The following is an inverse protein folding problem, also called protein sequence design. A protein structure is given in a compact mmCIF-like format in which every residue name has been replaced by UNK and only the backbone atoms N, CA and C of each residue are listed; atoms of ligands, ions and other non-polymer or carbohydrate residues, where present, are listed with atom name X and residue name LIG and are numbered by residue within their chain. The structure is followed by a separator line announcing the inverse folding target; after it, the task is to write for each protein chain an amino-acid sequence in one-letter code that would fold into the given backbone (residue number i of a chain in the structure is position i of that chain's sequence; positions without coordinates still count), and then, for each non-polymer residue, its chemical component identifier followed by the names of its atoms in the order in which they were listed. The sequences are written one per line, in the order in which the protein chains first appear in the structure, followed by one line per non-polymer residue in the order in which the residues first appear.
data_IF_573097489980
#
_entry.id   IF_573097489980
#
_cell.length_a   1.000
_cell.length_b   1.000
_cell.length_c   1.000
_cell.angle_alpha   90.00
_cell.angle_beta   90.00
_cell.angle_gamma   90.00
#
_symmetry.space_group_name_H-M   'P 1'
#
loop_
_entity.id
_entity.type
_entity.pdbx_description
1 polymer ?
#
# COMPACT_ATOMS: atom_id res chain seq x y z
N UNK A 1 -31.33 7.60 3.92
CA UNK A 1 -30.38 7.07 3.11
C UNK A 1 -30.07 8.13 2.27
N UNK A 2 -29.00 8.69 1.91
CA UNK A 2 -29.04 9.25 0.86
C UNK A 2 -27.55 8.64 -0.77
N UNK A 3 -28.53 8.38 -1.79
CA UNK A 3 -27.90 7.32 -2.67
C UNK A 3 -26.37 8.37 -3.34
N UNK A 4 -25.57 7.88 -3.07
CA UNK A 4 -24.07 8.25 -2.89
C UNK A 4 -23.88 7.54 -4.68
N UNK A 5 -23.44 8.45 -5.37
CA UNK A 5 -23.06 8.04 -6.97
C UNK A 5 -21.57 8.27 -7.44
N UNK A 6 -20.90 7.19 -8.11
CA UNK A 6 -19.57 7.82 -8.80
C UNK A 6 -20.38 7.96 -10.40
N UNK A 7 -19.29 8.76 -11.12
CA UNK A 7 -19.06 9.89 -12.31
C UNK A 7 -18.04 8.86 -13.11
N UNK A 8 -18.19 8.11 -14.11
CA UNK A 8 -17.34 7.39 -14.39
C UNK A 8 -17.42 7.55 -16.34
N UNK A 9 -16.21 8.15 -16.59
CA UNK A 9 -15.74 8.54 -17.77
C UNK A 9 -15.84 6.44 -18.52
N UNK A 10 -16.58 6.52 -19.56
CA UNK A 10 -16.33 5.26 -20.25
C UNK A 10 -15.04 4.85 -21.46
N UNK A 11 -14.56 5.68 -21.71
CA UNK A 11 -13.15 5.91 -22.74
C UNK A 11 -13.58 6.53 -24.00
N UNK A 12 -14.97 6.75 -24.34
CA UNK A 12 -15.37 6.94 -25.24
C UNK A 12 -16.24 8.98 -25.66
N UNK A 13 -15.77 9.15 -26.85
CA UNK A 13 -16.15 10.08 -27.33
C UNK A 13 -17.10 10.26 -27.93
N UNK A 14 -18.19 11.75 -27.89
CA UNK A 14 -18.75 11.69 -28.95
C UNK A 14 -18.55 11.98 -30.47
N UNK A 15 -18.92 11.71 -31.14
CA UNK A 15 -18.59 11.47 -32.68
C UNK A 15 -19.04 12.63 -33.08
N UNK A 16 -19.39 13.54 -32.19
CA UNK A 16 -19.79 15.61 -32.87
C UNK A 16 -18.54 16.12 -32.76
N UNK A 17 -17.69 16.04 -32.24
CA UNK A 17 -16.81 16.98 -31.52
C UNK A 17 -15.32 16.73 -31.86
N UNK A 18 -14.31 17.76 -32.39
CA UNK A 18 -12.62 17.38 -32.33
C UNK A 18 -12.32 17.65 -31.31
N UNK A 19 -11.09 16.68 -30.95
CA UNK A 19 -10.26 15.88 -29.67
C UNK A 19 -9.82 17.02 -29.12
N UNK A 20 -9.11 18.03 -29.66
CA UNK A 20 -8.36 19.34 -29.42
C UNK A 20 -9.11 20.06 -28.83
N UNK A 21 -11.01 20.26 -29.12
CA UNK A 21 -11.59 21.03 -28.76
C UNK A 21 -12.09 20.93 -27.50
N UNK A 22 -12.25 19.16 -27.07
CA UNK A 22 -12.29 18.37 -25.86
C UNK A 22 -11.46 18.68 -25.02
N UNK A 23 -10.54 18.80 -24.88
CA UNK A 23 -8.98 18.67 -24.17
C UNK A 23 -9.01 19.98 -23.47
N UNK A 24 -9.43 21.17 -24.61
CA UNK A 24 -9.18 22.32 -24.12
C UNK A 24 -10.21 22.90 -23.08
N UNK A 25 -11.65 22.39 -23.67
CA UNK A 25 -12.76 22.38 -22.49
C UNK A 25 -12.79 21.91 -21.64
N UNK A 26 -12.04 20.80 -21.08
CA UNK A 26 -11.92 20.08 -20.05
C UNK A 26 -11.22 20.50 -19.46
N UNK A 27 -9.81 21.40 -19.74
CA UNK A 27 -8.45 21.86 -18.99
C UNK A 27 -9.32 23.20 -18.07
N UNK A 28 -9.86 24.10 -18.71
CA UNK A 28 -10.33 25.28 -18.54
C UNK A 28 -11.82 25.29 -17.65
N UNK A 29 -12.42 24.12 -17.24
CA UNK A 29 -13.34 23.71 -16.55
C UNK A 29 -13.00 23.24 -15.41
N UNK A 30 -11.71 22.27 -15.17
CA UNK A 30 -11.43 21.75 -14.58
C UNK A 30 -9.90 21.97 -13.34
N UNK A 31 -9.44 23.13 -14.08
CA UNK A 31 -8.34 23.84 -13.92
C UNK A 31 -6.66 22.29 -13.63
N UNK A 32 -7.05 21.53 -14.96
CA UNK A 32 -6.53 20.92 -14.75
C UNK A 32 -4.72 21.21 -16.28
N UNK A 33 -3.75 20.41 -16.09
CA UNK A 33 -3.14 21.21 -17.40
C UNK A 33 -3.82 20.15 -18.48
N UNK A 34 -3.19 20.74 -20.01
CA UNK A 34 -3.49 20.19 -21.25
C UNK A 34 -2.76 18.82 -21.20
N UNK A 35 -1.98 18.44 -20.68
CA UNK A 35 -0.96 17.23 -20.63
C UNK A 35 -2.32 16.38 -19.90
N UNK A 36 -2.47 16.29 -18.75
CA UNK A 36 -3.75 15.62 -17.86
C UNK A 36 -4.91 15.40 -18.76
N UNK A 37 -5.23 16.21 -19.09
CA UNK A 37 -6.43 16.39 -20.02
C UNK A 37 -6.39 15.49 -20.90
N UNK A 38 -5.46 15.76 -22.10
CA UNK A 38 -4.92 15.06 -22.82
C UNK A 38 -5.10 13.27 -22.35
N UNK A 39 -3.97 12.98 -21.93
CA UNK A 39 -3.69 12.20 -21.30
C UNK A 39 -5.27 10.94 -20.85
N UNK A 40 -6.09 11.72 -19.85
CA UNK A 40 -7.38 11.28 -19.82
C UNK A 40 -8.56 11.06 -20.95
N UNK A 41 -8.32 11.84 -21.71
CA UNK A 41 -9.29 11.53 -23.13
C UNK A 41 -8.80 11.07 -24.28
N UNK A 42 -7.59 10.89 -24.49
CA UNK A 42 -7.14 9.84 -25.37
C UNK A 42 -6.46 8.40 -24.87
N UNK A 43 -6.66 7.96 -22.98
CA UNK A 43 -6.39 6.98 -22.69
C UNK A 43 -7.57 5.43 -23.42
N UNK A 44 -8.57 6.26 -23.86
CA UNK A 44 -9.35 5.21 -24.07
C UNK A 44 -10.15 4.23 -22.92
N UNK A 45 -9.71 4.33 -22.00
CA UNK A 45 -9.87 3.51 -20.73
C UNK A 45 -10.78 4.44 -19.56
N UNK A 46 -11.81 3.33 -19.14
CA UNK A 46 -13.11 3.80 -17.69
C UNK A 46 -11.83 4.72 -16.86
N UNK A 47 -12.45 6.01 -16.10
CA UNK A 47 -11.77 6.48 -15.52
C UNK A 47 -12.67 7.66 -14.47
N UNK A 48 -12.61 6.64 -13.58
CA UNK A 48 -13.20 7.54 -12.24
C UNK A 48 -13.18 9.07 -12.23
N UNK A 49 -13.94 9.66 -12.36
CA UNK A 49 -13.64 11.50 -12.31
C UNK A 49 -14.07 11.84 -11.25
N UNK A 50 -15.30 11.57 -10.69
CA UNK A 50 -15.31 11.80 -9.20
C UNK A 50 -16.40 10.59 -8.91
N UNK A 51 -16.13 10.21 -7.35
CA UNK A 51 -16.55 9.27 -6.51
C UNK A 51 -17.65 10.29 -5.49
N UNK A 52 -18.07 9.83 -4.40
CA UNK A 52 -19.25 10.29 -3.31
C UNK A 52 -20.17 11.46 -3.83
N UNK A 53 -21.04 11.63 -4.57
CA UNK A 53 -21.64 12.57 -4.85
C UNK A 53 -23.22 11.96 -4.77
N UNK A 54 -24.35 13.21 -4.60
CA UNK A 54 -25.49 12.93 -4.17
C UNK A 54 -26.08 13.10 -5.44
N UNK A 55 -27.14 12.11 -5.49
CA UNK A 55 -27.85 12.04 -7.33
C UNK A 55 -28.24 13.49 -7.74
N UNK A 56 -28.18 14.59 -7.37
CA UNK A 56 -28.53 15.91 -7.67
C UNK A 56 -26.98 16.53 -8.46
N UNK A 57 -26.43 16.64 -7.55
CA UNK A 57 -24.64 16.52 -8.32
C UNK A 57 -24.40 15.97 -8.95
N UNK A 58 -24.97 14.63 -8.67
CA UNK A 58 -23.95 13.37 -9.46
C UNK A 58 -24.56 14.02 -11.34
N UNK A 59 -26.04 14.13 -11.45
CA UNK A 59 -26.68 14.37 -12.63
C UNK A 59 -26.13 15.73 -13.22
N UNK A 60 -25.72 16.83 -12.68
CA UNK A 60 -25.30 18.09 -12.97
C UNK A 60 -24.00 18.14 -13.68
N UNK A 61 -22.92 16.89 -13.22
CA UNK A 61 -21.14 16.62 -13.12
C UNK A 61 -21.56 15.81 -14.48
N UNK A 62 -22.22 14.77 -14.90
CA UNK A 62 -22.78 14.23 -15.83
C UNK A 62 -23.53 15.37 -17.03
N UNK A 63 -24.46 16.13 -16.77
CA UNK A 63 -24.88 17.16 -17.88
C UNK A 63 -23.14 17.80 -18.45
N UNK A 64 -22.75 18.37 -17.69
CA UNK A 64 -21.27 19.37 -17.79
C UNK A 64 -20.45 18.41 -18.85
N UNK A 65 -20.34 17.03 -18.46
CA UNK A 65 -19.14 16.28 -19.28
C UNK A 65 -19.65 16.01 -20.25
N UNK A 66 -20.89 15.49 -20.75
CA UNK A 66 -21.42 14.95 -22.07
C UNK A 66 -21.80 16.09 -22.55
N UNK A 67 -22.19 17.59 -22.24
CA UNK A 67 -21.99 18.65 -22.74
C UNK A 67 -20.31 18.91 -23.25
N UNK A 68 -19.38 18.61 -22.90
CA UNK A 68 -18.16 18.56 -23.52
C UNK A 68 -17.63 17.48 -24.40
N UNK A 69 -18.54 16.64 -24.84
CA UNK A 69 -18.35 15.01 -25.93
C UNK A 69 -17.93 14.49 -25.09
N UNK A 70 -17.79 14.04 -23.99
CA UNK A 70 -17.42 12.36 -23.26
C UNK A 70 -18.59 11.85 -22.61
N UNK A 71 -18.68 10.79 -22.99
CA UNK A 71 -19.32 9.72 -22.90
C UNK A 71 -19.47 8.82 -21.22
N UNK A 72 -20.25 9.29 -20.64
CA UNK A 72 -19.88 9.43 -18.88
C UNK A 72 -21.13 8.99 -18.72
N UNK A 73 -21.03 7.63 -17.71
CA UNK A 73 -21.50 6.78 -16.83
C UNK A 73 -22.18 7.16 -15.52
N UNK A 74 -22.86 7.23 -14.57
CA UNK A 74 -23.43 7.27 -13.22
C UNK A 74 -23.70 5.61 -12.25
N UNK A 75 -22.65 5.06 -11.88
CA UNK A 75 -22.88 3.80 -11.13
C UNK A 75 -23.20 4.47 -9.57
N UNK A 76 -24.52 3.79 -9.23
CA UNK A 76 -25.20 4.07 -7.72
C UNK A 76 -23.72 2.94 -6.73
N UNK A 77 -23.19 3.62 -5.64
CA UNK A 77 -22.89 2.64 -4.75
C UNK A 77 -24.02 2.19 -4.19
N UNK A 78 -24.25 0.37 -4.15
CA UNK A 78 -24.75 -0.13 -2.91
C UNK A 78 -24.23 0.14 -2.00
N UNK A 79 -25.59 0.37 -0.94
CA UNK A 79 -24.74 0.18 0.91
C UNK A 79 -23.65 -0.92 1.21
N UNK A 80 -22.69 -1.23 1.42
CA UNK A 80 -21.78 -2.88 1.83
C UNK A 80 -22.61 -2.76 3.13
N UNK A 81 -23.32 -3.93 2.61
CA UNK A 81 -23.85 -4.89 3.64
C UNK A 81 -22.54 -5.60 4.67
N UNK A 82 -22.64 -5.04 5.69
CA UNK A 82 -21.40 -5.74 6.20
C UNK A 82 -20.96 -7.16 6.43
N UNK A 83 -20.60 -8.03 6.80
CA UNK A 83 -20.55 -9.43 6.66
C UNK A 83 -20.10 -9.46 8.25
N UNK A 84 -21.02 -9.55 9.21
CA UNK A 84 -20.83 -9.81 9.91
C UNK A 84 -20.41 -11.19 10.60
N UNK A 85 -19.10 -11.30 10.58
CA UNK A 85 -18.11 -12.09 11.18
C UNK A 85 -18.30 -12.77 12.80
N UNK A 86 -19.55 -13.30 13.02
CA UNK A 86 -19.74 -14.01 13.99
C UNK A 86 -18.54 -14.88 14.16
N UNK A 87 -18.17 -14.78 15.33
CA UNK A 87 -17.34 -16.29 15.38
C UNK A 87 -18.04 -16.91 16.81
N UNK A 88 -18.21 -18.17 16.87
CA UNK A 88 -19.01 -18.72 17.47
C UNK A 88 -18.44 -20.29 17.64
N UNK A 89 -17.73 -20.51 18.92
CA UNK A 89 -16.82 -21.69 19.71
C UNK A 89 -17.88 -22.56 20.18
N UNK A 90 -17.65 -23.79 19.89
CA UNK A 90 -18.25 -24.81 21.01
C UNK A 90 -19.81 -25.50 20.42
N UNK A 91 -19.77 -26.71 20.33
CA UNK A 91 -20.84 -27.61 20.49
C UNK A 91 -20.98 -29.05 19.74
N UNK A 92 -20.84 -30.25 20.56
CA UNK A 92 -20.73 -31.10 20.27
C UNK A 92 -22.19 -31.97 19.00
N UNK A 93 -22.01 -32.60 18.17
CA UNK A 93 -22.73 -33.62 17.18
C UNK A 93 -23.77 -34.61 18.24
N UNK A 94 -25.23 -35.39 17.21
CA UNK A 94 -25.08 -35.83 15.87
C UNK A 94 -26.19 -35.56 14.79
N UNK A 95 -25.63 -35.79 13.76
CA UNK A 95 -27.30 -36.56 12.73
C UNK A 95 -28.02 -36.19 12.37
N UNK A 96 -28.41 -35.61 11.16
CA UNK A 96 -29.48 -36.72 10.15
C UNK A 96 -29.97 -35.41 9.06
N UNK A 97 -30.32 -35.69 7.66
CA UNK A 97 -31.10 -35.49 6.53
C UNK A 97 -30.92 -34.20 6.27
N UNK A 98 -30.21 -35.05 4.81
CA UNK A 98 -30.36 -34.56 3.28
C UNK A 98 -31.54 -33.58 2.87
N UNK A 99 -30.93 -33.25 2.23
CA UNK A 99 -31.60 -33.16 0.64
C UNK A 99 -30.61 -32.20 -0.28
N UNK A 100 -31.03 -33.25 -1.64
CA UNK A 100 -30.04 -33.05 -2.88
C UNK A 100 -30.23 -31.68 -3.63
N UNK A 101 -28.98 -31.42 -4.25
CA UNK A 101 -29.25 -31.39 -5.90
C UNK A 101 -27.24 -30.86 -6.32
N UNK A 102 -27.42 -32.24 -7.26
CA UNK A 102 -26.59 -32.23 -8.07
C UNK A 102 -24.87 -31.10 -8.59
N UNK A 103 -23.87 -32.24 -7.95
CA UNK A 103 -22.88 -31.70 -8.79
C UNK A 103 -22.10 -33.26 -9.45
N UNK A 104 -21.74 -32.85 -10.63
CA UNK A 104 -21.39 -33.97 -11.59
C UNK A 104 -20.34 -34.76 -11.14
N UNK A 105 -20.15 -35.58 -10.72
CA UNK A 105 -19.24 -36.32 -9.52
C UNK A 105 -18.19 -36.67 -10.65
N UNK A 106 -16.97 -35.66 -11.10
CA UNK A 106 -15.67 -36.05 -11.92
C UNK A 106 -15.00 -37.10 -10.98
N UNK A 107 -14.82 -38.23 -11.81
CA UNK A 107 -14.45 -39.56 -10.93
C UNK A 107 -12.97 -39.97 -11.20
N UNK A 108 -11.99 -39.31 -11.90
CA UNK A 108 -10.88 -38.57 -12.42
C UNK A 108 -10.45 -37.47 -12.94
N UNK A 109 -9.40 -36.82 -12.91
CA UNK A 109 -8.39 -35.60 -13.47
C UNK A 109 -8.59 -35.67 -14.79
N UNK A 110 -8.82 -34.91 -15.65
CA UNK A 110 -9.02 -35.14 -17.48
C UNK A 110 -7.16 -34.90 -17.36
N UNK A 111 -6.18 -34.08 -16.94
CA UNK A 111 -5.15 -33.71 -17.17
C UNK A 111 -4.24 -34.77 -16.88
N UNK A 112 -4.12 -35.91 -15.72
CA UNK A 112 -3.05 -36.70 -15.07
C UNK A 112 -4.24 -38.51 -15.13
N UNK A 113 -5.45 -38.38 -14.98
CA UNK A 113 -5.58 -39.10 -14.74
C UNK A 113 -6.49 -39.72 -13.52
N UNK A 114 -5.65 -39.20 -12.39
CA UNK A 114 -6.00 -39.87 -10.91
C UNK A 114 -7.02 -39.70 -10.38
N UNK A 115 -7.49 -40.60 -9.70
CA UNK A 115 -8.56 -40.91 -8.87
C UNK A 115 -8.54 -39.82 -7.40
N UNK A 116 -7.29 -39.38 -7.14
CA UNK A 116 -7.49 -38.21 -5.75
C UNK A 116 -7.49 -37.21 -6.27
N UNK A 117 -8.99 -36.62 -6.12
CA UNK A 117 -9.67 -35.77 -6.43
C UNK A 117 -10.42 -35.23 -5.03
N UNK A 118 -10.42 -34.49 -4.41
CA UNK A 118 -11.19 -33.68 -3.42
C UNK A 118 -11.37 -32.14 -3.84
N UNK A 119 -12.46 -31.65 -3.11
CA UNK A 119 -13.34 -30.09 -3.57
C UNK A 119 -12.78 -29.73 -4.75
N UNK A 120 -12.82 -30.12 -5.88
CA UNK A 120 -12.48 -29.71 -7.19
C UNK A 120 -11.22 -29.41 -7.72
N UNK A 121 -10.14 -30.03 -6.47
CA UNK A 121 -9.20 -29.99 -7.20
C UNK A 121 -8.28 -31.52 -7.18
N UNK A 122 -7.73 -31.67 -8.27
CA UNK A 122 -6.72 -32.89 -8.21
C UNK A 122 -4.92 -33.03 -7.12
N UNK A 123 -4.97 -33.66 -6.35
CA UNK A 123 -4.06 -33.94 -5.28
C UNK A 123 -2.81 -34.15 -5.90
N UNK A 124 -2.71 -34.67 -7.32
CA UNK A 124 -1.27 -35.05 -8.18
C UNK A 124 -0.73 -34.01 -8.59
N UNK A 125 -1.92 -33.44 -9.34
CA UNK A 125 -1.23 -32.69 -10.48
C UNK A 125 -1.54 -30.88 -10.16
N UNK A 126 -2.59 -30.93 -9.29
CA UNK A 126 -2.52 -29.82 -8.74
C UNK A 126 -3.56 -28.69 -9.14
N UNK A 127 -4.02 -29.00 -10.43
CA UNK A 127 -5.13 -28.09 -10.97
C UNK A 127 -6.13 -28.62 -10.52
N UNK A 128 -7.27 -27.18 -10.84
CA UNK A 128 -8.44 -26.71 -10.33
C UNK A 128 -9.57 -27.86 -11.73
N UNK A 129 -10.09 -28.62 -11.45
CA UNK A 129 -10.81 -29.26 -12.87
C UNK A 129 -11.68 -28.65 -13.38
N UNK A 130 -12.85 -27.49 -12.65
CA UNK A 130 -13.59 -26.57 -13.27
C UNK A 130 -12.92 -25.96 -14.24
N UNK A 131 -11.74 -24.97 -13.75
CA UNK A 131 -11.28 -24.34 -14.37
C UNK A 131 -10.17 -24.50 -15.63
N UNK A 132 -9.71 -25.89 -15.50
CA UNK A 132 -9.45 -26.79 -16.65
C UNK A 132 -9.80 -27.09 -17.59
N UNK A 133 -11.41 -27.00 -17.52
CA UNK A 133 -12.36 -27.92 -18.51
C UNK A 133 -13.31 -26.40 -18.64
N UNK A 134 -13.15 -25.40 -18.34
CA UNK A 134 -13.21 -24.11 -18.85
C UNK A 134 -12.26 -23.39 -20.24
N UNK A 135 -10.99 -23.92 -19.46
CA UNK A 135 -9.83 -23.46 -20.33
C UNK A 135 -9.82 -24.34 -21.71
N UNK A 136 -10.33 -25.69 -21.55
CA UNK A 136 -10.18 -26.52 -22.69
C UNK A 136 -11.25 -26.30 -23.86
N UNK A 137 -12.63 -25.46 -23.44
CA UNK A 137 -13.73 -25.13 -24.33
C UNK A 137 -13.32 -24.02 -24.79
N UNK A 138 -12.81 -23.31 -24.13
CA UNK A 138 -12.38 -21.76 -25.02
C UNK A 138 -10.70 -21.85 -25.69
N UNK A 139 -10.20 -22.86 -26.17
CA UNK A 139 -9.11 -23.17 -27.00
C UNK A 139 -7.79 -22.80 -26.86
N UNK A 140 -7.75 -22.36 -25.85
CA UNK A 140 -6.30 -21.90 -25.56
C UNK A 140 -5.43 -23.06 -25.46
N UNK A 141 -4.85 -24.09 -26.35
CA UNK A 141 -3.24 -24.88 -25.83
C UNK A 141 -2.29 -24.09 -25.32
N UNK A 142 -2.23 -24.69 -24.50
CA UNK A 142 -0.13 -24.34 -24.10
C UNK A 142 0.17 -25.63 -24.35
N UNK A 143 0.70 -25.70 -25.16
CA UNK A 143 1.83 -26.76 -25.52
C UNK A 143 3.24 -26.78 -24.20
N UNK A 144 3.61 -27.10 -23.45
CA UNK A 144 4.61 -27.59 -23.15
C UNK A 144 6.21 -27.88 -23.91
N UNK A 145 7.07 -27.53 -24.49
CA UNK A 145 8.31 -28.43 -24.69
C UNK A 145 8.71 -29.56 -24.13
N UNK A 146 8.77 -30.53 -24.63
CA UNK A 146 10.03 -31.82 -24.85
C UNK A 146 11.38 -31.20 -24.59
N UNK A 147 11.73 -32.27 -23.80
CA UNK A 147 12.69 -32.43 -24.01
C UNK A 147 13.38 -33.52 -24.87
N UNK A 148 14.89 -33.21 -25.60
CA UNK A 148 15.80 -33.88 -26.21
C UNK A 148 16.78 -33.62 -26.60
N UNK A 149 18.21 -33.98 -26.27
CA UNK A 149 19.65 -33.74 -26.33
C UNK A 149 20.18 -33.34 -27.62
N UNK A 150 21.44 -32.65 -27.20
CA UNK A 150 23.05 -32.97 -27.95
C UNK A 150 23.36 -32.30 -29.21
N UNK A 151 24.53 -31.66 -29.23
CA UNK A 151 25.11 -31.56 -29.78
C UNK A 151 26.20 -30.72 -30.97
N UNK A 152 27.74 -30.52 -30.41
CA UNK A 152 28.61 -29.76 -31.38
C UNK A 152 28.46 -28.16 -31.74
N UNK A 153 29.01 -27.52 -31.49
CA UNK A 153 30.66 -27.12 -31.33
C UNK A 153 31.29 -26.58 -32.68
N UNK A 154 32.06 -25.71 -32.70
CA UNK A 154 33.01 -25.18 -33.47
C UNK A 154 32.35 -24.66 -34.86
N UNK A 155 32.83 -23.45 -35.31
CA UNK A 155 34.22 -22.97 -35.41
C UNK A 155 33.94 -21.69 -36.50
N UNK A 156 34.46 -20.55 -36.58
CA UNK A 156 35.63 -19.33 -37.51
C UNK A 156 34.72 -18.57 -38.53
N UNK A 157 35.07 -17.92 -39.19
CA UNK A 157 35.92 -17.29 -38.99
C UNK A 157 36.03 -16.02 -39.60
N UNK A 158 36.26 -14.40 -39.53
CA UNK A 158 36.69 -12.93 -40.16
C UNK A 158 36.19 -13.71 -41.86
N UNK A 159 35.59 -12.43 -41.77
CA UNK A 159 36.64 -11.01 -43.00
C UNK A 159 36.02 -9.98 -43.59
N UNK A 160 36.42 -8.89 -43.31
CA UNK A 160 36.09 -7.37 -43.85
C UNK A 160 35.97 -7.28 -45.91
N UNK A 161 35.12 -6.32 -45.66
CA UNK A 161 35.00 -5.80 -46.48
C UNK A 161 33.87 -4.64 -46.55
N UNK A 162 34.36 -3.63 -47.36
CA UNK A 162 33.94 -1.88 -47.25
C UNK A 162 32.68 -1.57 -48.59
N UNK A 163 31.92 -1.33 -48.88
CA UNK A 163 31.52 -0.04 -49.91
C UNK A 163 30.36 0.94 -49.17
N UNK A 164 30.69 2.01 -49.67
CA UNK A 164 29.50 3.10 -49.87
C UNK A 164 28.16 2.74 -50.50
N UNK A 165 27.21 3.33 -50.17
CA UNK A 165 26.42 4.57 -50.65
C UNK A 165 25.07 4.84 -50.04
N UNK A 166 24.16 5.76 -49.74
CA UNK A 166 23.57 6.88 -49.91
C UNK A 166 21.94 5.84 -49.16
N UNK A 167 21.41 6.75 -48.77
CA UNK A 167 19.88 6.69 -48.15
C UNK A 167 19.18 5.86 -46.82
N UNK A 168 18.31 6.31 -45.44
CA UNK A 168 17.86 5.74 -45.02
C UNK A 168 17.15 5.03 -44.88
N UNK A 169 17.30 3.28 -45.27
CA UNK A 169 16.76 1.86 -46.06
C UNK A 169 16.37 1.75 -44.20
N UNK A 170 15.03 1.54 -43.84
CA UNK A 170 14.25 0.88 -42.56
C UNK A 170 15.26 -0.62 -42.75
N UNK A 171 16.02 -0.30 -41.46
CA UNK A 171 16.78 -2.10 -40.92
C UNK A 171 15.68 -3.23 -40.40
N UNK A 172 15.89 -4.20 -41.19
CA UNK A 172 15.22 -5.25 -40.80
C UNK A 172 15.78 -5.70 -39.10
N UNK A 173 14.60 -6.12 -38.96
CA UNK A 173 14.36 -6.21 -37.27
C UNK A 173 15.29 -7.22 -37.19
N UNK A 174 16.44 -7.47 -36.30
CA UNK A 174 17.42 -8.12 -35.99
C UNK A 174 17.10 -8.99 -35.31
N UNK A 175 17.35 -9.73 -35.47
CA UNK A 175 16.22 -11.57 -34.88
C UNK A 175 17.48 -11.72 -33.45
N UNK A 176 18.78 -10.88 -33.40
CA UNK A 176 19.67 -11.47 -32.19
C UNK A 176 19.39 -9.55 -30.82
N UNK A 177 18.37 -8.96 -31.25
CA UNK A 177 18.62 -8.12 -30.73
C UNK A 177 17.81 -8.71 -29.10
N UNK A 178 18.86 -8.21 -27.91
CA UNK A 178 18.49 -8.50 -26.90
C UNK A 178 17.60 -7.93 -25.97
N UNK A 179 16.40 -8.40 -25.51
CA UNK A 179 15.61 -7.50 -25.02
C UNK A 179 15.47 -6.91 -24.12
N UNK A 180 15.44 -5.31 -24.45
CA UNK A 180 15.70 -3.95 -23.75
C UNK A 180 14.68 -4.58 -22.11
N UNK A 181 15.33 -4.87 -21.55
CA UNK A 181 14.50 -4.67 -19.87
C UNK A 181 14.24 -3.10 -19.82
N UNK A 182 12.78 -2.96 -19.84
CA UNK A 182 12.31 -1.46 -19.36
C UNK A 182 12.83 -1.68 -17.88
N UNK A 183 13.45 -0.68 -17.86
CA UNK A 183 14.22 -0.83 -16.16
C UNK A 183 13.17 0.19 -15.71
N UNK A 184 12.40 0.80 -15.85
CA UNK A 184 11.16 1.46 -15.70
C UNK A 184 9.41 0.74 -15.77
N UNK A 185 9.72 0.07 -14.23
CA UNK A 185 8.04 -0.35 -13.79
C UNK A 185 7.55 1.15 -14.56
N UNK A 186 6.28 0.65 -15.30
CA UNK A 186 5.28 1.73 -15.37
C UNK A 186 4.23 1.19 -14.52
N UNK A 187 4.13 1.92 -13.60
CA UNK A 187 3.43 1.49 -12.29
C UNK A 187 1.99 1.32 -12.94
N UNK A 188 1.27 0.42 -13.20
CA UNK A 188 -0.50 0.43 -12.88
C UNK A 188 -0.77 0.70 -11.78
N UNK A 189 -1.26 1.51 -11.50
CA UNK A 189 -2.50 2.11 -10.32
C UNK A 189 -3.22 0.53 -10.20
N UNK A 190 -2.74 -0.22 -9.36
CA UNK A 190 -2.54 -1.76 -8.83
C UNK A 190 -3.70 -1.57 -7.83
N UNK A 191 -5.32 -1.94 -7.97
CA UNK A 191 -6.34 -1.79 -6.85
C UNK A 191 -5.96 -2.39 -5.86
N UNK A 192 -6.58 -1.65 -4.54
CA UNK A 192 -5.83 -1.87 -3.30
C UNK A 192 -6.45 -3.63 -2.93
N UNK A 193 -5.20 -4.60 -3.13
CA UNK A 193 -5.93 -5.61 -3.00
C UNK A 193 -5.54 -6.52 -1.65
N UNK A 194 -5.17 -5.82 -0.47
CA UNK A 194 -5.03 -5.96 0.56
C UNK A 194 -3.44 -6.66 1.42
N UNK A 195 -3.27 -6.46 2.29
CA UNK A 195 -2.14 -6.58 2.82
C UNK A 195 -1.59 -8.33 2.04
N UNK A 196 -0.58 -8.20 0.86
CA UNK A 196 0.27 -9.34 0.61
C UNK A 196 1.25 -9.58 1.94
N UNK A 197 1.82 -11.07 1.72
CA UNK A 197 2.96 -11.23 2.38
C UNK A 197 4.18 -11.20 1.60
N UNK A 198 5.40 -10.65 1.51
CA UNK A 198 6.42 -9.94 0.69
C UNK A 198 8.22 -10.80 1.19
N UNK A 199 8.59 -10.92 0.38
CA UNK A 199 9.89 -11.57 1.16
C UNK A 199 10.87 -10.81 1.99
N UNK A 200 11.41 -11.96 3.04
CA UNK A 200 12.26 -10.89 4.14
C UNK A 200 12.91 -9.83 3.66
N UNK A 201 13.94 -10.07 2.53
CA UNK A 201 14.55 -9.31 1.50
C UNK A 201 14.31 -7.50 1.51
N UNK A 202 12.92 -7.57 1.43
CA UNK A 202 12.04 -6.39 0.99
C UNK A 202 12.32 -5.65 1.78
N UNK A 203 12.64 -5.41 3.19
CA UNK A 203 13.06 -4.94 4.13
C UNK A 203 13.79 -3.85 4.36
N UNK A 204 15.07 -4.40 3.28
CA UNK A 204 16.15 -3.80 2.76
C UNK A 204 15.91 -2.46 1.72
N UNK A 205 15.19 -3.38 1.02
CA UNK A 205 14.54 -2.73 -0.30
C UNK A 205 13.83 -1.32 -0.03
N UNK A 206 12.72 -1.37 0.69
CA UNK A 206 12.10 0.00 1.65
C UNK A 206 12.92 0.66 2.08
N UNK A 207 14.32 0.49 2.37
CA UNK A 207 15.03 1.82 3.12
C UNK A 207 15.48 2.17 1.61
N UNK A 208 16.23 1.40 0.82
CA UNK A 208 16.74 1.80 -0.54
C UNK A 208 15.50 2.92 -1.04
N UNK A 209 14.32 2.61 -1.49
CA UNK A 209 13.10 3.51 -2.11
C UNK A 209 13.06 4.40 -1.41
N UNK A 210 13.18 4.39 0.21
CA UNK A 210 12.66 5.46 0.85
C UNK A 210 14.45 6.65 0.53
N UNK A 211 15.33 6.14 0.39
CA UNK A 211 16.46 7.05 0.41
C UNK A 211 16.46 7.95 -1.09
N UNK A 212 15.82 6.75 -1.65
CA UNK A 212 15.71 7.58 -3.39
C UNK A 212 14.84 8.76 -3.14
N UNK A 213 13.55 8.69 -2.58
CA UNK A 213 12.56 9.63 -2.41
C UNK A 213 13.32 10.74 -1.77
N UNK A 214 14.39 10.85 -0.21
CA UNK A 214 14.93 11.45 -0.04
C UNK A 214 15.21 12.03 -1.20
N UNK A 215 16.69 11.62 -1.78
CA UNK A 215 17.34 12.23 -2.88
C UNK A 215 16.78 13.06 -3.36
N UNK A 216 15.94 12.56 -4.09
CA UNK A 216 14.94 13.66 -5.42
C UNK A 216 15.13 15.17 -5.08
N UNK A 217 14.70 15.37 -3.76
CA UNK A 217 14.88 17.03 -2.94
C UNK A 217 15.11 16.87 -1.49
N UNK A 218 16.12 16.85 -1.21
CA UNK A 218 16.38 16.75 0.16
C UNK A 218 16.75 17.66 1.06
N UNK A 219 16.75 18.98 -0.14
CA UNK A 219 16.64 20.29 1.26
C UNK A 219 14.85 20.25 1.70
N UNK A 220 14.04 19.85 0.80
CA UNK A 220 12.37 20.57 1.17
C UNK A 220 12.09 19.46 2.48
N UNK A 221 12.54 17.89 2.14
CA UNK A 221 12.80 16.79 3.81
C UNK A 221 12.83 17.67 4.45
N UNK A 222 14.28 18.01 4.77
CA UNK A 222 15.01 17.90 5.87
C UNK A 222 14.16 19.41 6.25
N UNK A 223 14.01 20.23 6.22
CA UNK A 223 13.08 21.64 6.13
C UNK A 223 11.66 21.16 7.03
N UNK A 224 10.92 20.34 6.02
CA UNK A 224 9.99 19.88 6.59
C UNK A 224 10.03 19.01 7.91
N UNK A 225 11.03 18.35 8.04
CA UNK A 225 11.27 18.26 8.89
C UNK A 225 11.74 18.87 10.56
N UNK A 226 12.41 19.98 10.19
CA UNK A 226 12.69 20.80 10.75
C UNK A 226 11.30 21.53 11.48
N UNK A 227 10.87 21.86 10.40
CA UNK A 227 9.40 22.38 10.77
C UNK A 227 8.71 21.66 11.61
N UNK A 228 8.65 20.91 11.30
CA UNK A 228 7.81 19.21 12.45
C UNK A 228 8.06 19.54 13.49
N UNK A 229 9.87 19.75 13.74
CA UNK A 229 10.10 19.45 15.35
C UNK A 229 10.03 21.07 16.04
N UNK A 230 10.34 21.90 15.12
CA UNK A 230 9.87 23.52 15.95
C UNK A 230 8.35 23.16 16.06
N UNK A 231 6.98 22.86 15.27
CA UNK A 231 5.41 22.95 15.99
C UNK A 231 6.03 22.11 17.32
N UNK A 232 5.98 20.66 17.75
CA UNK A 232 6.25 19.44 18.32
C UNK A 232 7.03 20.44 19.48
N UNK A 233 8.14 20.90 19.21
CA UNK A 233 8.66 21.48 20.69
C UNK A 233 7.85 22.64 21.04
N UNK A 234 7.73 23.66 20.39
CA UNK A 234 6.47 24.72 20.79
C UNK A 234 5.74 24.40 21.37
N UNK A 235 4.77 23.36 20.70
CA UNK A 235 3.66 23.05 21.55
C UNK A 235 3.71 21.83 23.13
N UNK A 236 5.34 21.58 22.96
CA UNK A 236 5.45 20.65 23.94
C UNK A 236 5.68 21.27 25.58
N UNK A 237 5.99 22.78 25.19
CA UNK A 237 6.17 24.10 26.11
C UNK A 237 4.61 24.29 26.59
N UNK A 238 3.53 23.83 26.63
CA UNK A 238 2.19 23.45 26.82
C UNK A 238 2.20 22.68 27.79
N UNK A 239 2.15 22.41 28.81
CA UNK A 239 1.91 20.93 29.70
C UNK A 239 1.01 20.34 29.03
N UNK A 240 0.64 18.87 29.17
CA UNK A 240 -0.62 18.33 28.84
C UNK A 240 -1.00 18.29 27.26
N UNK A 241 -1.57 19.99 27.69
CA UNK A 241 -2.29 20.23 25.94
C UNK A 241 -1.48 20.07 25.23
N UNK A 242 0.04 20.26 25.22
CA UNK A 242 1.28 20.57 24.14
C UNK A 242 1.34 18.55 23.65
N UNK A 243 0.99 18.00 24.19
CA UNK A 243 1.54 16.26 24.15
C UNK A 243 0.69 15.91 23.48
N UNK A 244 -0.91 16.33 23.85
CA UNK A 244 -1.93 15.33 23.28
C UNK A 244 -2.35 16.33 21.75
N UNK A 245 -1.75 17.22 21.78
CA UNK A 245 -1.79 18.13 20.29
C UNK A 245 -1.05 17.43 19.43
N UNK A 246 0.07 17.43 20.00
CA UNK A 246 1.28 16.68 19.47
C UNK A 246 1.26 14.97 18.62
N UNK A 247 0.61 14.45 19.74
CA UNK A 247 -0.08 13.12 19.43
C UNK A 247 -1.02 13.15 18.68
N UNK A 248 -2.07 13.60 18.71
CA UNK A 248 -3.33 13.84 17.98
C UNK A 248 -2.81 14.54 16.16
N UNK A 249 -1.60 15.44 16.33
CA UNK A 249 -1.79 16.08 15.17
C UNK A 249 -0.27 14.99 14.10
N UNK A 250 0.57 14.07 14.74
CA UNK A 250 1.13 13.44 14.44
C UNK A 250 0.84 12.28 13.27
N UNK A 251 -0.64 11.83 13.21
CA UNK A 251 -1.02 11.37 12.06
C UNK A 251 -1.00 11.94 10.64
N UNK A 252 -1.67 12.67 11.26
CA UNK A 252 -1.88 14.21 10.16
C UNK A 252 -0.69 14.82 9.56
N UNK A 253 0.18 15.03 10.36
CA UNK A 253 1.33 15.31 9.48
C UNK A 253 2.36 14.08 8.79
N UNK A 254 2.13 13.09 9.27
CA UNK A 254 2.56 11.54 8.77
C UNK A 254 1.92 11.63 6.99
N UNK A 255 0.46 11.14 7.17
CA UNK A 255 -0.28 12.20 6.30
C UNK A 255 -0.05 12.64 4.73
N UNK A 256 0.84 13.78 5.54
CA UNK A 256 1.16 14.90 4.86
C UNK A 256 2.42 14.55 3.79
N UNK A 257 3.35 13.79 4.85
CA UNK A 257 4.93 13.24 3.92
C UNK A 257 4.29 12.26 3.18
N UNK A 258 3.55 11.63 3.41
CA UNK A 258 2.92 10.07 2.23
C UNK A 258 2.38 10.70 1.01
N UNK A 259 1.84 11.63 1.31
CA UNK A 259 0.85 12.57 0.19
C UNK A 259 2.10 13.15 -0.58
N UNK A 260 3.13 13.42 -0.05
CA UNK A 260 4.16 14.12 -0.44
C UNK A 260 5.26 13.21 -1.14
N UNK A 261 5.25 11.39 -0.68
CA UNK A 261 5.84 10.52 -1.80
C UNK A 261 5.26 10.16 -2.70
N UNK A 262 3.71 10.14 -2.61
CA UNK A 262 2.65 9.81 -3.49
C UNK A 262 3.00 10.91 -5.03
N UNK A 263 3.44 12.29 -4.34
CA UNK A 263 3.77 13.39 -5.27
C UNK A 263 4.94 12.82 -6.34
N UNK A 264 5.75 12.86 -5.52
CA UNK A 264 7.12 12.49 -6.28
C UNK A 264 7.11 10.91 -6.92
N UNK A 265 6.19 9.93 -6.45
CA UNK A 265 6.05 8.58 -7.52
C UNK A 265 5.39 9.33 -9.05
N UNK A 266 4.47 10.25 -8.52
CA UNK A 266 3.99 10.63 -10.12
C UNK A 266 4.52 11.67 -10.97
N UNK A 267 5.94 12.11 -10.64
CA UNK A 267 7.08 12.83 -11.16
C UNK A 267 6.75 14.06 -10.78
N UNK A 268 6.24 14.12 -9.78
CA UNK A 268 6.10 15.76 -8.70
C UNK A 268 7.57 15.85 -8.08
N UNK A 269 7.50 16.91 -7.13
CA UNK A 269 8.73 17.29 -6.50
C UNK A 269 8.07 17.40 -4.78
N UNK A 270 8.43 16.34 -3.52
CA UNK A 270 8.49 16.98 -2.22
C UNK A 270 8.52 18.34 -2.16
N UNK A 271 7.37 19.11 -1.27
CA UNK A 271 7.51 20.30 -1.25
C UNK A 271 7.34 20.69 0.32
N UNK A 272 7.85 21.63 1.11
CA UNK A 272 7.51 21.63 2.70
C UNK A 272 5.74 22.02 3.00
N UNK A 273 4.99 22.09 1.73
CA UNK A 273 3.70 22.32 2.08
C UNK A 273 2.81 20.95 1.89
N UNK A 274 3.72 20.02 1.73
CA UNK A 274 3.30 18.65 1.89
C UNK A 274 3.00 18.61 3.46
N UNK A 275 3.47 19.02 4.35
CA UNK A 275 3.51 18.64 5.74
C UNK A 275 2.24 19.05 5.87
N UNK A 276 1.59 20.08 5.63
CA UNK A 276 -0.01 20.23 5.97
C UNK A 276 -0.70 19.51 5.06
N UNK A 277 -0.33 18.80 4.11
CA UNK A 277 -1.39 18.19 3.38
C UNK A 277 -2.20 17.38 3.93
N UNK A 278 -1.76 16.51 5.07
CA UNK A 278 -2.89 16.02 5.55
C UNK A 278 -3.82 16.58 6.49
N UNK A 279 -4.15 17.83 6.44
CA UNK A 279 -4.89 18.72 6.87
C UNK A 279 -5.90 18.56 5.85
N UNK A 280 -6.18 18.38 4.42
CA UNK A 280 -7.48 18.54 3.13
C UNK A 280 -7.74 17.27 3.02
N UNK A 281 -7.07 16.27 3.47
CA UNK A 281 -7.95 14.76 3.30
C UNK A 281 -8.18 14.13 4.62
N UNK A 282 -9.25 13.75 4.64
CA UNK A 282 -10.07 12.58 6.04
C UNK A 282 -9.35 12.74 7.36
N UNK A 283 -8.95 14.29 7.42
CA UNK A 283 -8.61 14.73 9.20
C UNK A 283 -8.89 14.35 10.00
N UNK A 284 -10.58 13.98 9.87
CA UNK A 284 -11.25 13.64 11.06
C UNK A 284 -11.03 12.65 11.48
N UNK A 285 -10.99 11.36 10.30
CA UNK A 285 -10.23 10.13 10.73
C UNK A 285 -9.10 9.86 11.05
N UNK A 286 -7.43 10.89 10.34
CA UNK A 286 -6.54 10.82 10.96
C UNK A 286 -6.29 11.30 12.18
N UNK A 287 -7.45 12.37 13.63
CA UNK A 287 -7.15 12.93 14.19
C UNK A 287 -7.57 11.68 15.14
N UNK A 288 -8.55 10.45 14.45
CA UNK A 288 -9.51 9.79 15.09
C UNK A 288 -8.60 8.34 15.29
N UNK A 289 -7.53 8.21 14.14
CA UNK A 289 -6.19 7.33 14.36
C UNK A 289 -5.07 8.19 15.91
N UNK A 290 -5.15 9.18 15.67
CA UNK A 290 -4.56 9.55 16.86
C UNK A 290 -4.60 9.60 18.62
N UNK A 291 -6.46 9.61 18.34
CA UNK A 291 -7.06 9.62 19.46
C UNK A 291 -6.97 8.32 20.00
N UNK A 292 -7.01 6.89 18.78
CA UNK A 292 -7.31 5.16 19.08
C UNK A 292 -5.96 5.42 19.81
N UNK A 293 -4.52 5.95 18.77
CA UNK A 293 -3.38 5.84 19.38
C UNK A 293 -3.06 5.55 21.13
N UNK A 294 -3.40 7.57 21.67
CA UNK A 294 -3.30 8.09 22.49
C UNK A 294 -4.31 6.94 23.46
N UNK A 295 -5.10 6.93 23.19
CA UNK A 295 -6.32 5.86 24.41
C UNK A 295 -5.54 4.82 24.35
N UNK A 296 -4.85 4.28 23.72
CA UNK A 296 -4.46 2.65 23.35
C UNK A 296 -2.98 2.71 24.38
N UNK A 297 -2.11 3.67 24.20
CA UNK A 297 -1.20 3.92 25.11
C UNK A 297 -1.45 4.42 26.45
N UNK A 298 -2.27 5.05 26.85
CA UNK A 298 -3.76 5.40 27.90
C UNK A 298 -3.21 4.23 28.70
N UNK A 299 -3.81 3.07 28.56
CA UNK A 299 -4.54 1.80 28.82
C UNK A 299 -3.18 0.97 28.85
N UNK A 300 -2.28 1.05 28.54
CA UNK A 300 -0.98 0.20 27.84
C UNK A 300 -0.49 0.58 29.38
N UNK A 301 0.07 2.18 29.63
CA UNK A 301 0.78 2.61 30.78
C UNK A 301 -0.24 2.31 31.98
N UNK A 302 -1.58 2.88 32.01
CA UNK A 302 -2.28 1.99 33.00
C UNK A 302 -1.92 0.47 33.26
N UNK A 303 -1.87 -0.63 32.50
CA UNK A 303 -1.11 -1.57 32.72
C UNK A 303 0.30 -1.90 33.24
N UNK A 304 0.73 -1.10 32.70
CA UNK A 304 2.42 -1.00 32.80
C UNK A 304 2.79 -0.82 34.44
N UNK A 305 1.79 0.45 34.52
CA UNK A 305 1.56 0.86 36.07
C UNK A 305 1.31 -0.03 37.45
N UNK A 306 0.17 -0.36 36.77
CA UNK A 306 -0.57 -1.53 37.80
C UNK A 306 0.76 -2.68 37.89
N UNK A 307 1.81 -3.04 36.98
CA UNK A 307 2.53 -4.66 37.16
C UNK A 307 3.61 -3.62 38.36
N UNK A 308 3.99 -2.23 37.69
CA UNK A 308 5.20 -1.48 38.75
C UNK A 308 4.97 -1.66 39.61
N UNK A 309 3.86 -1.03 40.22
CA UNK A 309 3.01 -0.70 41.64
C UNK A 309 3.03 -2.00 42.43
N UNK A 310 2.63 -2.79 41.78
CA UNK A 310 2.65 -4.23 42.76
C UNK A 310 3.79 -4.99 42.66
N UNK A 311 4.42 -4.78 41.94
CA UNK A 311 5.90 -5.23 42.13
C UNK A 311 6.84 -4.28 43.13
N UNK A 312 7.07 -2.82 43.18
CA UNK A 312 7.48 -2.11 44.07
C UNK A 312 6.87 -2.57 45.54
N UNK A 313 5.14 -2.65 45.78
CA UNK A 313 4.59 -2.74 47.04
C UNK A 313 5.32 -4.44 47.39
N UNK A 314 5.56 -5.53 46.48
CA UNK A 314 6.27 -6.48 47.35
C UNK A 314 7.77 -6.13 47.64
N UNK A 315 8.54 -5.53 47.16
CA UNK A 315 10.06 -5.04 47.58
C UNK A 315 9.52 -4.01 48.96
N UNK A 316 8.55 -4.06 49.51
CA UNK A 316 8.32 -3.05 50.31
C UNK A 316 8.68 -1.38 50.01
N UNK A 317 10.22 -1.05 50.39
CA UNK A 317 10.64 0.22 49.83
C UNK A 317 11.10 0.70 48.32
N UNK A 318 10.38 -0.19 47.45
CA UNK A 318 10.52 -0.78 46.11
C UNK A 318 10.65 0.49 45.29
N UNK A 319 10.68 1.61 45.67
CA UNK A 319 10.77 2.63 44.80
C UNK A 319 12.11 3.76 45.09
N UNK A 320 12.33 3.56 46.17
CA UNK A 320 13.62 4.47 46.60
C UNK A 320 15.02 3.38 46.98
N UNK A 321 15.11 2.28 46.65
CA UNK A 321 15.52 1.52 46.48
C UNK A 321 16.65 1.15 45.44
N UNK A 322 16.85 2.02 44.71
CA UNK A 322 18.02 1.90 43.42
C UNK A 322 18.90 1.21 43.82
N UNK A 323 18.76 -0.26 43.72
CA UNK A 323 19.49 -1.27 43.39
C UNK A 323 19.11 -2.37 42.37
N UNK A 324 20.00 -3.96 42.53
CA UNK A 324 19.83 -5.06 41.39
C UNK A 324 17.94 -5.62 41.78
N UNK A 325 17.39 -5.70 42.88
CA UNK A 325 16.13 -5.94 43.33
C UNK A 325 15.19 -4.76 42.55
N UNK A 326 15.43 -3.44 42.15
CA UNK A 326 14.25 -2.87 41.46
C UNK A 326 14.51 -3.28 40.01
N UNK A 327 15.29 -3.28 39.78
CA UNK A 327 16.12 -4.03 37.91
C UNK A 327 15.52 -4.93 37.78
N UNK A 328 14.87 -6.09 38.54
CA UNK A 328 14.70 -7.20 38.62
C UNK A 328 13.30 -7.03 38.44
N UNK A 329 12.64 -6.89 39.26
CA UNK A 329 11.49 -5.83 39.90
C UNK A 329 10.36 -5.74 38.83
N UNK A 330 11.31 -4.78 38.09
CA UNK A 330 10.57 -4.09 36.58
C UNK A 330 10.73 -4.72 35.27
N UNK A 331 11.51 -6.20 35.73
CA UNK A 331 11.48 -7.01 34.21
C UNK A 331 9.89 -7.39 33.90
N UNK A 332 9.28 -7.79 34.56
CA UNK A 332 7.54 -8.21 34.08
C UNK A 332 7.06 -7.12 34.03
N UNK A 333 6.97 -5.74 34.79
CA UNK A 333 6.10 -4.61 33.89
C UNK A 333 6.78 -4.12 32.66
N UNK A 334 8.09 -4.15 32.40
CA UNK A 334 8.41 -3.95 30.88
C UNK A 334 7.95 -5.16 30.23
N UNK A 335 8.16 -6.34 30.26
CA UNK A 335 7.82 -7.46 29.53
C UNK A 335 6.29 -7.44 28.81
N UNK A 336 5.39 -7.12 30.12
CA UNK A 336 3.79 -6.81 30.08
C UNK A 336 4.00 -5.82 28.92
N UNK A 337 4.73 -4.69 29.03
CA UNK A 337 4.11 -3.48 28.47
C UNK A 337 4.61 -3.38 27.07
N UNK A 338 5.93 -4.00 26.41
CA UNK A 338 6.36 -4.87 25.50
C UNK A 338 5.46 -5.45 24.43
N UNK A 339 4.61 -6.35 25.64
CA UNK A 339 3.18 -7.46 24.45
C UNK A 339 1.90 -6.49 23.87
N UNK A 340 2.16 -5.54 24.38
CA UNK A 340 0.82 -4.44 24.36
C UNK A 340 1.21 -3.41 23.54
N UNK A 341 2.51 -2.43 23.78
CA UNK A 341 2.98 -1.28 22.83
C UNK A 341 3.15 -2.19 21.29
N UNK A 342 3.74 -3.45 21.15
CA UNK A 342 4.07 -4.01 19.75
C UNK A 342 2.67 -3.67 19.00
N UNK A 343 1.59 -4.30 19.76
CA UNK A 343 0.52 -4.69 18.79
C UNK A 343 -0.40 -2.77 18.22
N UNK A 344 0.06 -2.29 19.48
CA UNK A 344 -0.60 -0.91 19.11
C UNK A 344 0.27 -0.17 18.10
N UNK A 345 1.84 -0.41 18.03
CA UNK A 345 2.27 0.52 16.92
C UNK A 345 2.74 -0.26 15.83
N UNK A 346 2.02 -1.68 15.56
CA UNK A 346 1.69 -2.10 14.41
C UNK A 346 0.31 -1.77 13.78
N UNK A 347 -0.81 -1.55 14.40
CA UNK A 347 -2.01 -1.09 14.35
C UNK A 347 -1.76 0.27 13.80
N UNK A 348 -0.41 1.41 14.56
CA UNK A 348 -0.58 2.54 14.03
C UNK A 348 0.15 2.63 12.77
N UNK A 349 1.37 1.84 12.26
CA UNK A 349 2.35 1.96 11.52
C UNK A 349 1.86 2.54 10.14
N UNK A 350 0.48 2.00 9.58
CA UNK A 350 0.37 2.49 8.32
C UNK A 350 -1.32 2.48 8.48
N UNK A 351 -1.44 2.94 9.44
CA UNK A 351 -3.01 3.91 9.68
C UNK A 351 -3.09 4.94 8.76
N UNK A 352 -2.25 5.92 8.85
CA UNK A 352 -2.43 7.26 8.55
C UNK A 352 -2.16 7.54 6.97
N UNK A 353 -1.57 6.63 6.39
CA UNK A 353 -1.40 6.42 5.08
C UNK A 353 -2.41 5.59 4.29
N UNK A 354 -2.98 4.47 4.70
CA UNK A 354 -4.51 4.10 4.31
C UNK A 354 -5.28 4.99 4.62
N UNK A 355 -5.40 5.98 5.42
CA UNK A 355 -6.89 6.83 5.88
C UNK A 355 -6.49 7.90 4.74
N UNK A 356 -5.54 8.58 4.51
CA UNK A 356 -5.03 9.53 3.28
C UNK A 356 -5.07 9.19 2.09
N UNK A 357 -4.55 8.22 1.88
CA UNK A 357 -4.41 7.73 0.15
C UNK A 357 -5.53 7.05 -0.37
N UNK A 358 -6.02 5.75 0.79
CA UNK A 358 -7.19 5.01 0.58
C UNK A 358 -8.66 5.90 0.84
N UNK A 359 -8.57 6.92 1.64
CA UNK A 359 -10.03 6.56 2.06
C UNK A 359 -10.54 6.03 3.32
N UNK A 360 -9.82 5.36 3.68
CA UNK A 360 -10.34 4.02 4.68
C UNK A 360 -10.58 4.88 5.85
N UNK A 361 -11.90 4.23 7.03
CA UNK A 361 -12.01 4.68 8.21
C UNK A 361 -11.27 4.44 8.78
N UNK A 362 -10.14 5.02 10.30
CA UNK A 362 -9.66 5.14 11.23
C UNK A 362 -9.44 3.52 11.65
N UNK A 363 -10.63 2.86 12.16
CA UNK A 363 -10.93 1.63 12.75
C UNK A 363 -10.31 0.10 11.43
N UNK A 364 -10.55 0.70 10.37
CA UNK A 364 -10.68 -0.27 9.46
C UNK A 364 -9.18 -0.32 9.23
N UNK A 365 -8.29 0.86 8.79
CA UNK A 365 -7.05 1.03 8.51
C UNK A 365 -5.69 0.53 9.55
N UNK A 366 -6.82 0.92 11.33
CA UNK A 366 -5.64 0.27 11.92
C UNK A 366 -5.44 -1.43 11.75
N UNK A 367 -6.72 -1.98 11.41
CA UNK A 367 -6.70 -3.39 11.20
C UNK A 367 -5.97 -3.67 10.52
N UNK A 368 -6.37 -3.06 9.04
CA UNK A 368 -5.11 -3.55 7.93
C UNK A 368 -3.83 -3.31 8.17
N UNK A 369 -3.78 -2.42 9.13
CA UNK A 369 -1.98 -2.18 9.52
C UNK A 369 -1.31 -3.35 10.22
N UNK A 370 -2.43 -3.63 11.53
CA UNK A 370 -1.64 -4.63 12.26
C UNK A 370 -1.81 -6.44 11.53
N UNK A 371 -2.90 -6.49 10.60
CA UNK A 371 -2.66 -7.30 9.52
C UNK A 371 -1.03 -7.63 8.69
N UNK A 372 -1.31 -6.48 8.36
CA UNK A 372 -0.15 -6.38 7.41
C UNK A 372 1.41 -6.28 8.20
N UNK A 373 1.71 -5.70 9.48
CA UNK A 373 2.30 -6.06 10.48
C UNK A 373 2.84 -7.40 10.66
N UNK A 374 1.46 -7.94 11.07
CA UNK A 374 1.96 -9.89 11.50
C UNK A 374 2.21 -10.61 9.83
N UNK A 375 1.39 -10.05 9.04
CA UNK A 375 1.78 -11.11 7.71
C UNK A 375 3.50 -10.72 7.11
N UNK A 376 3.71 -9.58 7.50
CA UNK A 376 5.08 -9.86 6.97
C UNK A 376 6.90 -9.06 8.47
N UNK A 377 6.14 -9.96 9.35
CA UNK A 377 6.87 -9.83 10.48
C UNK A 377 8.25 -9.90 10.60
N UNK A 378 8.73 -10.97 9.44
CA UNK A 378 10.14 -11.42 8.75
C UNK A 378 10.91 -9.96 8.14
N UNK A 379 10.57 -9.52 6.98
CA UNK A 379 11.02 -8.60 6.58
C UNK A 379 10.74 -7.36 7.59
N UNK A 380 9.75 -7.15 8.49
CA UNK A 380 9.92 -5.78 9.41
C UNK A 380 11.00 -6.17 10.71
N UNK A 381 11.43 -7.40 11.04
CA UNK A 381 12.60 -7.68 11.73
C UNK A 381 13.75 -7.19 10.79
N UNK A 382 13.98 -7.81 9.62
CA UNK A 382 15.21 -7.39 9.01
C UNK A 382 15.21 -5.67 8.81
N UNK A 383 14.31 -4.85 8.36
CA UNK A 383 14.16 -3.55 8.40
C UNK A 383 14.28 -2.80 9.67
N UNK A 384 13.77 -3.57 11.07
CA UNK A 384 14.30 -3.10 12.26
C UNK A 384 15.57 -3.23 12.67
N UNK A 385 16.69 -4.70 12.63
CA UNK A 385 17.83 -4.44 12.55
C UNK A 385 18.69 -3.67 11.59
N UNK A 386 18.43 -3.29 10.65
CA UNK A 386 19.27 -2.75 9.72
C UNK A 386 18.85 -0.55 9.91
N UNK A 387 17.61 -0.36 10.42
CA UNK A 387 17.68 0.64 10.93
C UNK A 387 17.99 0.83 12.24
N UNK A 388 18.12 0.36 13.51
CA UNK A 388 18.97 0.18 14.49
C UNK A 388 20.12 0.54 13.92
N UNK A 389 21.15 -0.27 12.97
CA UNK A 389 22.76 0.42 12.90
C UNK A 389 22.65 1.36 12.11
N UNK A 390 21.62 1.95 10.85
CA UNK A 390 21.84 3.36 10.84
C UNK A 390 21.65 4.49 11.78
N UNK A 391 20.35 4.02 12.69
CA UNK A 391 20.35 5.33 13.79
C UNK A 391 21.66 5.26 14.55
N UNK A 392 22.39 4.26 15.07
CA UNK A 392 23.43 4.43 15.53
C UNK A 392 24.65 4.98 14.85
N UNK A 393 25.25 4.68 13.15
CA UNK A 393 25.95 5.39 12.50
C UNK A 393 25.37 6.41 12.36
N UNK A 394 23.86 7.07 12.27
CA UNK A 394 23.58 8.03 12.06
C UNK A 394 23.81 9.14 12.87
N UNK A 395 24.16 8.66 14.17
CA UNK A 395 24.29 9.54 14.84
C UNK A 395 25.72 10.12 15.61
N UNK A 396 26.76 8.81 15.44
CA UNK A 396 28.05 9.27 15.02
C UNK A 396 28.43 10.68 14.98
N UNK A 397 28.00 11.54 14.14
CA UNK A 397 28.46 12.74 13.33
C UNK A 397 27.73 13.37 14.27
N UNK A 398 27.40 13.70 15.65
CA UNK A 398 27.06 13.83 16.49
C UNK A 398 25.59 14.59 16.24
N UNK A 399 24.95 13.55 15.90
CA UNK A 399 23.83 13.31 15.48
C UNK A 399 23.00 14.17 14.22
N UNK A 400 24.15 14.63 13.24
CA UNK A 400 23.65 15.22 12.17
C UNK A 400 23.09 14.05 10.56
N UNK A 401 23.67 12.37 10.60
CA UNK A 401 23.16 11.68 9.97
C UNK A 401 21.69 10.92 10.31
N UNK A 402 21.17 12.03 11.35
CA UNK A 402 19.58 11.51 11.97
C UNK A 402 18.84 12.74 10.92
N UNK A 403 19.36 13.60 10.55
CA UNK A 403 18.78 14.56 9.51
C UNK A 403 18.54 13.91 7.76
N UNK A 404 19.36 12.35 7.84
CA UNK A 404 19.00 11.74 6.70
C UNK A 404 18.45 10.33 6.88
N UNK A 405 19.00 9.96 7.96
CA UNK A 405 17.89 8.81 8.53
C UNK A 405 16.40 9.34 8.68
N UNK A 406 15.92 9.78 9.37
CA UNK A 406 14.66 10.34 9.52
C UNK A 406 14.02 10.20 8.44
N UNK A 407 14.19 11.08 7.42
CA UNK A 407 13.29 11.59 6.70
C UNK A 407 13.41 9.88 5.99
N UNK A 408 14.68 9.56 5.48
CA UNK A 408 14.60 8.33 5.07
C UNK A 408 13.63 6.96 5.45
N UNK A 409 13.68 6.58 6.76
CA UNK A 409 12.58 6.10 7.22
C UNK A 409 11.26 6.82 7.15
N UNK A 410 10.44 7.75 7.01
CA UNK A 410 9.57 8.54 6.57
C UNK A 410 9.52 7.66 5.44
N UNK A 411 10.01 7.75 4.25
CA UNK A 411 9.42 7.99 3.32
C UNK A 411 9.86 6.32 2.55
N UNK A 412 10.39 5.01 3.86
CA UNK A 412 10.77 3.59 3.39
C UNK A 412 9.42 3.46 4.16
N UNK A 413 8.21 4.22 4.28
CA UNK A 413 7.23 3.76 5.38
C UNK A 413 6.03 3.47 3.90
N UNK A 414 6.27 4.57 3.24
CA UNK A 414 5.79 4.64 1.78
C UNK A 414 6.13 3.55 0.75
N UNK A 415 7.23 3.03 0.63
CA UNK A 415 7.70 2.46 0.50
C UNK A 415 6.91 0.93 0.82
N UNK A 416 7.37 0.33 1.67
CA UNK A 416 6.78 -0.73 1.97
C UNK A 416 5.06 -0.81 2.31
N UNK A 417 4.20 0.20 2.66
CA UNK A 417 3.14 0.30 1.99
C UNK A 417 2.57 -0.22 0.24
N UNK A 418 3.36 0.40 -0.03
CA UNK A 418 2.75 0.46 -1.81
C UNK A 418 3.32 -1.13 -1.92
N UNK A 419 4.18 -2.02 -1.37
CA UNK A 419 5.03 -3.07 -1.62
C UNK A 419 4.12 -4.17 -1.12
N UNK A 420 3.48 -4.06 0.26
CA UNK A 420 1.91 -4.98 0.99
C UNK A 420 0.61 -4.45 0.63
N UNK A 421 0.49 -3.38 -0.06
CA UNK A 421 -1.22 -3.20 -0.53
C UNK A 421 -1.51 -3.36 -1.92
N UNK A 422 -0.29 -2.99 -2.54
CA UNK A 422 -0.86 -2.66 -4.37
C UNK A 422 0.24 -4.37 -4.41
N UNK A 423 -0.30 -4.86 -5.87
CA UNK A 423 0.05 -6.16 -6.23
C UNK A 423 -0.23 -5.86 -8.09
#
# INVERSE_FOLDING_TARGET
MSDQYKVVFTGKLADDRELESIIAAFSEKFKCSEAKARALVTSGKETLIKSDLEKTKAEKYKTILVAMGLEVELVALQPVVKPSFAFEMEGESPASDAEDSADAAVSACPKCGSKQVVDDRCLDCKIIISKYLAIQESGHAFTAPTSSDNAEASSDTSSSASVDDSAPAESPANPYQAPEADLTPEYEEGDLSGPVSVSASRGWVWLKEGFGHFKQNPVAWIVAMIVWVIISTVLSFIPLIGSLAVTLLSPVISAGFMLGCREQEEGGDFRIGHLFSGFSNNVGQLVLVGLLYLVSMIVVVVVIAMFAGGAAFMLGDGLNSMGPDMASAMIVPILIGSLFIFPVLMAYWFAPILVALNDISAITAMKMSFSACLKNMLPFLLYGLIMILLFIIGSIPFGLGLLVVIPMIVASMYASYRDIFYS
#
